data_IF_544017545880
#
_entry.id   IF_544017545880
#
_cell.length_a   1.000
_cell.length_b   1.000
_cell.length_c   1.000
_cell.angle_alpha   90.00
_cell.angle_beta   90.00
_cell.angle_gamma   90.00
#
_symmetry.space_group_name_H-M   'P 1'
#
loop_
_entity.id
_entity.type
_entity.pdbx_description
1 polymer ?
#
# COMPACT_ATOMS: atom_id res chain seq x y z
N UNK A 1 8.19 -14.20 -21.80
CA UNK A 1 7.52 -13.74 -22.29
C UNK A 1 6.05 -14.77 -21.91
N UNK A 2 5.45 -15.62 -22.38
CA UNK A 2 4.37 -16.20 -22.64
C UNK A 2 4.24 -16.19 -21.15
N UNK A 3 5.13 -17.04 -20.02
CA UNK A 3 4.45 -17.12 -19.07
C UNK A 3 3.89 -15.97 -17.70
N UNK A 4 4.78 -15.09 -18.34
CA UNK A 4 4.18 -13.56 -17.34
C UNK A 4 2.66 -12.96 -18.09
N UNK A 5 2.53 -13.49 -19.62
CA UNK A 5 1.11 -13.00 -19.56
C UNK A 5 0.09 -13.81 -19.29
N UNK A 6 0.69 -15.46 -19.62
CA UNK A 6 -0.55 -16.34 -18.62
C UNK A 6 -0.79 -16.12 -17.12
N UNK A 7 0.28 -15.79 -16.60
CA UNK A 7 -0.10 -15.12 -15.04
C UNK A 7 -0.71 -13.96 -14.86
N UNK A 8 -0.64 -12.88 -15.65
CA UNK A 8 -1.58 -12.10 -15.54
C UNK A 8 -2.50 -12.24 -15.46
N UNK A 9 -2.86 -12.85 -17.06
CA UNK A 9 -4.53 -13.22 -17.18
C UNK A 9 -5.43 -14.26 -16.41
N UNK A 10 -4.67 -15.13 -15.63
CA UNK A 10 -4.97 -15.75 -14.86
C UNK A 10 -5.17 -15.06 -13.94
N UNK A 11 -4.62 -14.26 -12.80
CA UNK A 11 -4.71 -13.55 -12.03
C UNK A 11 -5.72 -12.36 -11.85
N UNK A 12 -5.84 -11.71 -13.45
CA UNK A 12 -6.96 -10.65 -13.65
C UNK A 12 -8.57 -11.71 -13.79
N UNK A 13 -8.50 -12.80 -14.43
CA UNK A 13 -9.46 -13.54 -13.88
C UNK A 13 -9.76 -13.98 -13.10
N UNK A 14 -9.26 -14.49 -11.84
CA UNK A 14 -9.32 -15.25 -10.35
C UNK A 14 -9.74 -14.06 -9.78
N UNK A 15 -9.33 -12.50 -9.95
CA UNK A 15 -9.13 -11.71 -8.91
C UNK A 15 -10.41 -10.73 -9.35
N UNK A 16 -10.86 -10.31 -10.60
CA UNK A 16 -12.42 -9.83 -10.77
C UNK A 16 -13.39 -10.45 -11.44
N UNK A 17 -13.47 -11.44 -10.61
CA UNK A 17 -14.98 -12.75 -10.51
C UNK A 17 -15.29 -11.97 -9.29
N UNK A 18 -16.56 -11.82 -9.72
CA UNK A 18 -17.85 -11.43 -8.54
C UNK A 18 -17.42 -10.26 -7.94
N UNK A 19 -16.98 -8.96 -8.56
CA UNK A 19 -16.44 -7.99 -7.61
C UNK A 19 -17.65 -7.47 -6.60
N UNK A 20 -18.80 -7.08 -7.08
CA UNK A 20 -20.34 -6.61 -6.83
C UNK A 20 -21.29 -7.58 -6.43
N UNK A 21 -20.97 -8.63 -6.50
CA UNK A 21 -21.81 -10.10 -6.11
C UNK A 21 -21.87 -9.86 -4.39
N UNK A 22 -21.13 -9.89 -3.72
CA UNK A 22 -21.94 -9.35 -2.83
C UNK A 22 -21.68 -7.90 -1.93
N UNK A 23 -22.11 -7.57 -0.85
CA UNK A 23 -22.19 -6.32 -0.44
C UNK A 23 -20.63 -6.18 0.59
N UNK A 24 -20.45 -5.00 0.83
CA UNK A 24 -19.46 -5.17 2.31
C UNK A 24 -19.30 -6.13 2.59
N UNK A 25 -18.46 -6.70 3.05
CA UNK A 25 -17.85 -8.48 3.07
C UNK A 25 -17.15 -8.40 4.93
N UNK A 26 -16.37 -7.32 5.16
CA UNK A 26 -15.69 -7.06 6.28
C UNK A 26 -15.90 -6.23 6.75
N UNK A 27 -15.90 -6.02 8.12
CA UNK A 27 -16.05 -4.40 8.91
C UNK A 27 -15.51 -3.47 8.82
N UNK A 28 -14.37 -3.73 8.26
CA UNK A 28 -12.95 -2.90 7.70
C UNK A 28 -13.53 -1.99 6.40
N UNK A 29 -13.61 -3.14 5.32
CA UNK A 29 -13.81 -2.63 4.42
C UNK A 29 -15.40 -1.96 4.19
N UNK A 30 -16.40 -2.18 4.96
CA UNK A 30 -17.83 -1.17 5.12
C UNK A 30 -17.27 0.21 5.70
N UNK A 31 -16.04 0.20 6.68
CA UNK A 31 -15.56 1.02 7.38
C UNK A 31 -14.96 2.26 6.03
N UNK A 32 -14.09 1.40 5.49
CA UNK A 32 -13.54 2.11 4.86
C UNK A 32 -13.96 2.90 3.70
N UNK A 33 -15.31 2.50 3.20
CA UNK A 33 -15.93 2.62 2.20
C UNK A 33 -17.18 4.32 2.76
N UNK A 34 -17.70 4.13 4.04
CA UNK A 34 -18.19 4.98 4.15
C UNK A 34 -17.18 6.27 4.55
N UNK A 35 -16.00 6.17 4.96
CA UNK A 35 -14.74 6.95 4.96
C UNK A 35 -14.87 7.69 3.55
N UNK A 36 -14.58 6.71 2.56
CA UNK A 36 -14.59 7.23 1.24
C UNK A 36 -15.83 8.10 0.90
N UNK A 37 -16.50 7.26 0.89
CA UNK A 37 -18.42 7.98 0.92
C UNK A 37 -18.19 9.71 1.33
N UNK A 38 -18.05 10.11 2.93
CA UNK A 38 -18.22 11.17 3.19
C UNK A 38 -16.34 12.04 3.00
N UNK A 39 -15.94 11.43 2.56
CA UNK A 39 -14.54 12.23 2.32
C UNK A 39 -15.28 12.69 0.46
N UNK A 40 -16.03 12.16 -0.01
CA UNK A 40 -16.70 12.58 -1.15
C UNK A 40 -17.69 13.50 -1.24
N UNK A 41 -18.97 13.14 -0.47
CA UNK A 41 -19.71 13.90 -0.12
C UNK A 41 -19.32 15.49 0.10
N UNK A 42 -18.62 14.88 1.49
CA UNK A 42 -17.77 17.14 2.00
C UNK A 42 -17.12 17.21 0.77
N UNK A 43 -16.22 17.05 0.05
CA UNK A 43 -14.89 17.38 -0.34
C UNK A 43 -14.01 17.51 0.57
N UNK A 44 -13.63 16.64 1.72
CA UNK A 44 -12.69 16.82 3.06
C UNK A 44 -11.98 16.45 2.20
N UNK A 45 -10.53 17.55 2.40
CA UNK A 45 -9.13 16.64 1.94
C UNK A 45 -8.29 16.59 2.64
N UNK A 46 -8.68 16.58 3.79
CA UNK A 46 -7.40 16.49 5.35
C UNK A 46 -7.83 15.66 6.06
N UNK A 47 -9.22 15.43 6.53
CA UNK A 47 -9.86 14.89 7.64
C UNK A 47 -10.52 13.45 7.39
N UNK A 48 -10.05 11.87 7.37
CA UNK A 48 -11.14 10.95 7.39
C UNK A 48 -11.78 10.90 8.55
N UNK A 49 -12.99 10.96 7.88
CA UNK A 49 -14.72 10.86 8.98
C UNK A 49 -15.54 10.18 8.44
N UNK A 50 -16.45 9.79 10.10
CA UNK A 50 -17.74 9.35 9.69
C UNK A 50 -18.73 10.17 10.43
N UNK A 51 -19.94 10.53 9.55
CA UNK A 51 -20.67 11.52 10.22
C UNK A 51 -20.10 12.77 10.98
N UNK A 52 -19.02 13.29 10.95
CA UNK A 52 -18.51 14.36 10.76
C UNK A 52 -16.95 14.27 12.10
N UNK A 53 -17.48 12.55 12.75
CA UNK A 53 -16.42 12.21 13.90
C UNK A 53 -15.28 12.32 12.82
N UNK A 54 -14.35 12.13 13.25
CA UNK A 54 -12.61 12.08 12.91
C UNK A 54 -12.34 11.03 13.31
N UNK A 55 -11.41 10.03 12.00
CA UNK A 55 -11.44 8.91 12.00
C UNK A 55 -9.60 8.45 11.85
N UNK A 56 -9.03 8.35 13.11
CA UNK A 56 -7.18 8.37 12.95
C UNK A 56 -7.18 7.02 13.02
N UNK A 57 -7.84 5.86 12.41
CA UNK A 57 -7.19 4.56 11.99
C UNK A 57 -5.84 4.62 11.13
N UNK A 58 -6.20 5.22 9.93
CA UNK A 58 -4.53 5.11 9.08
C UNK A 58 -4.53 6.58 8.10
N UNK A 59 -3.60 7.02 7.47
CA UNK A 59 -3.82 8.21 6.86
C UNK A 59 -4.53 8.59 5.79
N UNK A 60 -4.93 9.80 5.10
CA UNK A 60 -5.85 9.78 4.41
C UNK A 60 -5.37 9.12 3.24
N UNK A 61 -4.07 9.24 2.45
CA UNK A 61 -4.19 8.34 1.62
C UNK A 61 -4.38 6.68 1.31
N UNK A 62 -4.90 6.23 2.43
CA UNK A 62 -4.83 5.15 2.67
C UNK A 62 -6.43 4.48 2.32
N UNK A 63 -6.94 5.72 1.79
CA UNK A 63 -8.36 5.60 1.85
C UNK A 63 -8.49 5.77 -0.26
N UNK A 64 -7.57 6.03 -0.56
CA UNK A 64 -7.27 6.90 -2.09
C UNK A 64 -8.28 5.25 -3.13
N UNK A 65 -7.87 4.36 -3.02
CA UNK A 65 -8.74 3.16 -3.87
C UNK A 65 -9.84 3.09 -2.97
N UNK A 66 -10.68 3.41 -2.19
CA UNK A 66 -12.08 3.95 -2.08
C UNK A 66 -12.91 4.59 -2.49
N UNK A 67 -12.00 5.70 -2.52
CA UNK A 67 -12.02 6.99 -2.99
C UNK A 67 -12.98 6.94 -4.16
N UNK A 68 -11.49 6.72 -5.31
CA UNK A 68 -11.32 6.60 -6.54
C UNK A 68 -12.24 5.51 -6.95
N UNK A 69 -12.66 4.24 -6.50
CA UNK A 69 -13.56 3.40 -6.69
C UNK A 69 -14.69 3.58 -6.07
N UNK A 70 -15.14 4.26 -5.16
CA UNK A 70 -16.55 4.97 -4.98
C UNK A 70 -17.47 5.95 -5.72
N UNK A 71 -15.84 7.01 -6.43
CA UNK A 71 -16.56 7.44 -7.18
C UNK A 71 -17.30 6.86 -8.87
N UNK A 72 -16.12 6.07 -8.81
CA UNK A 72 -16.65 5.09 -10.14
C UNK A 72 -18.18 4.07 -10.21
N UNK A 73 -17.99 3.25 -9.12
CA UNK A 73 -19.40 2.94 -8.73
C UNK A 73 -20.14 3.42 -7.52
N UNK A 74 -20.36 4.48 -6.93
CA UNK A 74 -21.47 4.95 -5.83
C UNK A 74 -22.08 3.83 -5.18
N UNK A 75 -21.93 3.93 -4.03
CA UNK A 75 -22.79 2.83 -3.35
C UNK A 75 -22.59 1.59 -3.25
N UNK A 76 -21.38 1.26 -4.32
CA UNK A 76 -20.77 -0.18 -4.58
C UNK A 76 -19.85 -0.94 -4.66
N UNK A 77 -19.31 -2.10 -4.02
CA UNK A 77 -17.84 -2.53 -3.11
C UNK A 77 -17.57 -2.76 -4.58
N UNK A 78 -17.61 -2.89 -6.05
CA UNK A 78 -17.31 -3.13 -7.30
C UNK A 78 -15.58 -2.39 -7.94
N UNK A 79 -15.99 -0.84 -7.58
CA UNK A 79 -15.27 -0.09 -8.25
C UNK A 79 -13.70 -0.19 -6.78
N UNK A 80 -13.95 -0.21 -5.59
CA UNK A 80 -12.54 -0.35 -4.95
C UNK A 80 -12.31 -1.63 -4.97
N UNK A 81 -13.13 -2.12 -5.17
CA UNK A 81 -12.54 -3.92 -5.56
C UNK A 81 -11.93 -3.95 -6.54
N UNK A 82 -12.31 -3.61 -7.83
CA UNK A 82 -11.52 -3.57 -8.94
C UNK A 82 -10.07 -2.83 -8.89
N UNK A 83 -10.29 -1.53 -8.67
CA UNK A 83 -9.14 -1.30 -8.24
C UNK A 83 -7.87 -1.93 -7.30
N UNK A 84 -8.28 -2.29 -6.29
CA UNK A 84 -7.46 -3.23 -5.76
C UNK A 84 -7.22 -4.57 -6.18
N UNK A 85 -7.82 -5.08 -6.81
CA UNK A 85 -7.68 -6.22 -7.79
C UNK A 85 -6.97 -6.42 -8.75
N UNK A 86 -6.81 -4.82 -9.56
CA UNK A 86 -5.63 -4.01 -10.50
C UNK A 86 -4.45 -4.17 -9.61
N UNK A 87 -3.92 -3.78 -8.96
CA UNK A 87 -3.02 -3.77 -7.60
C UNK A 87 -2.86 -4.93 -7.82
N UNK A 88 -3.33 -6.10 -7.10
CA UNK A 88 -3.31 -7.58 -6.61
C UNK A 88 -2.35 -8.10 -8.09
N UNK A 89 -3.11 -7.94 -8.95
CA UNK A 89 -2.50 -8.39 -10.56
C UNK A 89 -0.60 -7.78 -10.65
N UNK A 90 -0.74 -6.29 -10.83
CA UNK A 90 0.83 -5.45 -10.76
C UNK A 90 1.40 -5.86 -9.72
N UNK A 91 1.21 -6.68 -8.87
CA UNK A 91 1.84 -6.84 -7.54
C UNK A 91 2.65 -8.55 -8.07
N UNK A 92 1.82 -9.33 -8.71
CA UNK A 92 2.23 -10.77 -9.30
C UNK A 92 3.53 -10.26 -10.53
N UNK A 93 3.23 -9.05 -11.52
CA UNK A 93 3.71 -8.81 -12.34
C UNK A 93 5.03 -8.08 -12.32
N UNK A 94 5.31 -7.67 -11.39
CA UNK A 94 6.24 -6.74 -10.85
C UNK A 94 7.21 -8.00 -9.72
N UNK A 95 6.59 -8.57 -9.13
CA UNK A 95 7.08 -9.77 -8.30
C UNK A 95 8.02 -10.71 -9.44
N UNK A 96 7.27 -10.97 -10.12
CA UNK A 96 7.55 -11.84 -11.48
C UNK A 96 8.83 -11.34 -12.32
N UNK A 97 8.57 -9.96 -12.57
CA UNK A 97 9.76 -9.35 -12.99
C UNK A 97 10.77 -8.58 -12.61
N UNK A 98 10.69 -8.91 -10.93
CA UNK A 98 11.70 -8.56 -9.77
C UNK A 98 12.95 -10.22 -9.65
N UNK A 99 12.06 -11.05 -9.59
CA UNK A 99 12.69 -12.35 -10.10
C UNK A 99 13.48 -12.38 -11.22
N UNK A 100 12.48 -12.09 -12.42
CA UNK A 100 13.22 -12.64 -13.29
C UNK A 100 14.42 -11.95 -13.86
N UNK A 101 14.59 -10.56 -13.21
CA UNK A 101 15.80 -9.55 -13.53
C UNK A 101 16.92 -9.83 -12.56
N UNK A 102 16.24 -10.30 -11.65
CA UNK A 102 17.40 -10.69 -10.31
C UNK A 102 17.64 -12.45 -10.52
N UNK A 103 17.10 -13.18 -10.40
CA UNK A 103 17.58 -14.59 -10.32
C UNK A 103 17.09 -15.83 -11.70
N UNK A 104 16.95 -14.32 -12.78
CA UNK A 104 17.03 -15.88 -14.61
C UNK A 104 15.15 -15.81 -14.49
N UNK A 105 14.88 -16.33 -15.53
CA UNK A 105 13.06 -16.11 -16.08
C UNK A 105 12.80 -17.57 -15.42
N UNK A 106 12.83 -18.41 -14.71
CA UNK A 106 12.46 -19.80 -13.84
C UNK A 106 12.09 -19.15 -12.94
N UNK A 107 13.62 -18.58 -11.84
CA UNK A 107 12.73 -17.99 -10.77
C UNK A 107 12.19 -17.31 -10.50
N UNK A 108 11.72 -16.25 -11.58
CA UNK A 108 10.71 -15.10 -11.21
C UNK A 108 9.55 -15.83 -11.48
N UNK A 109 9.66 -16.41 -12.94
CA UNK A 109 8.21 -17.40 -13.00
C UNK A 109 7.52 -18.08 -11.77
N UNK A 110 8.63 -18.97 -11.28
CA UNK A 110 8.07 -19.48 -9.85
C UNK A 110 7.51 -18.67 -8.77
N UNK A 111 8.52 -17.57 -8.41
CA UNK A 111 7.90 -16.23 -7.81
C UNK A 111 6.30 -15.93 -7.83
N UNK A 112 6.74 -15.46 -9.41
CA UNK A 112 5.04 -14.79 -9.77
C UNK A 112 3.80 -15.66 -9.65
N UNK A 113 4.18 -17.30 -9.75
CA UNK A 113 2.92 -18.07 -9.73
C UNK A 113 2.84 -18.40 -7.94
N UNK A 114 4.16 -18.21 -7.15
CA UNK A 114 3.48 -18.66 -5.75
C UNK A 114 2.98 -17.51 -5.18
N UNK A 115 2.88 -16.21 -5.45
CA UNK A 115 2.70 -15.22 -5.32
C UNK A 115 1.07 -15.05 -5.84
N UNK A 116 0.56 -15.41 -7.32
CA UNK A 116 -0.23 -15.50 -8.03
C UNK A 116 -1.29 -16.77 -7.16
N UNK A 117 -1.29 -17.62 -6.66
CA UNK A 117 -1.84 -18.68 -5.87
C UNK A 117 -1.93 -18.47 -4.13
N UNK A 118 -1.51 -17.52 -3.54
CA UNK A 118 -1.45 -16.95 -2.57
C UNK A 118 -3.19 -16.75 -2.11
N UNK A 119 -3.04 -17.21 -1.29
CA UNK A 119 -4.79 -16.86 -0.23
C UNK A 119 -5.19 -15.43 -0.01
N UNK A 120 -3.67 -14.77 0.36
CA UNK A 120 -3.64 -13.16 0.61
C UNK A 120 -4.20 -12.33 -0.20
N UNK A 121 -4.15 -12.55 -1.68
CA UNK A 121 -4.22 -11.85 -2.29
C UNK A 121 -5.92 -11.39 -2.84
N UNK A 122 -6.24 -12.31 -2.98
CA UNK A 122 -7.78 -12.48 -3.30
C UNK A 122 -8.12 -12.15 -1.94
N UNK A 123 -7.81 -11.96 -0.57
CA UNK A 123 -9.05 -11.60 0.60
C UNK A 123 -8.23 -10.40 0.76
N UNK A 124 -7.16 -10.10 0.20
CA UNK A 124 -6.53 -8.14 0.32
C UNK A 124 -7.32 -7.01 -0.65
N UNK A 125 -7.74 -7.91 -2.04
CA UNK A 125 -8.32 -7.23 -2.74
C UNK A 125 -10.02 -6.97 -2.62
N UNK A 126 -10.56 -7.39 -1.87
CA UNK A 126 -11.69 -7.50 -1.22
C UNK A 126 -11.61 -6.50 0.36
N UNK A 127 -10.74 -6.73 1.88
CA UNK A 127 -10.77 -5.64 2.34
C UNK A 127 -9.62 -4.88 2.79
N UNK A 128 -8.49 -5.21 1.83
CA UNK A 128 -7.41 -4.50 2.42
C UNK A 128 -6.71 -3.56 1.45
N UNK A 129 -7.10 -2.67 0.87
CA UNK A 129 -6.40 -1.12 -0.11
C UNK A 129 -5.39 -0.83 0.25
N UNK A 130 -4.67 -0.50 1.53
CA UNK A 130 -4.08 0.20 2.23
C UNK A 130 -2.54 -0.89 2.48
N UNK A 131 -2.74 -1.98 2.82
CA UNK A 131 -1.52 -3.24 2.54
C UNK A 131 -1.49 -3.35 1.40
N UNK A 132 -2.25 -3.53 0.40
CA UNK A 132 -2.01 -3.94 -1.20
C UNK A 132 -1.04 -2.82 -1.76
N UNK A 133 -1.78 -1.70 -1.36
CA UNK A 133 -1.19 -0.25 -2.25
C UNK A 133 0.16 -0.34 -1.11
N UNK A 134 0.24 -0.06 -0.32
CA UNK A 134 2.18 -0.06 0.44
C UNK A 134 2.72 -0.78 -0.38
N UNK A 135 2.12 -2.19 0.10
CA UNK A 135 3.65 -3.70 -0.49
C UNK A 135 3.84 -3.18 -1.77
N UNK A 136 2.89 -2.86 -2.87
CA UNK A 136 3.37 -2.91 -4.61
C UNK A 136 3.94 -1.36 -4.70
N UNK A 137 3.55 -0.41 -3.89
CA UNK A 137 5.01 0.78 -3.59
C UNK A 137 6.02 0.54 -3.81
N UNK A 138 5.99 -0.29 -2.15
CA UNK A 138 7.49 -0.80 -1.84
C UNK A 138 8.21 -2.10 -2.45
N UNK A 139 7.55 -2.85 -3.06
CA UNK A 139 8.26 -3.77 -4.21
C UNK A 139 8.76 -2.96 -5.26
N UNK A 140 7.86 -1.63 -5.44
CA UNK A 140 8.14 -0.91 -6.76
C UNK A 140 9.39 -0.03 -6.18
N UNK A 141 9.52 0.28 -5.22
CA UNK A 141 10.51 1.11 -4.69
C UNK A 141 12.09 0.63 -4.32
N UNK A 142 11.65 -1.25 -3.91
CA UNK A 142 12.85 -2.01 -3.67
C UNK A 142 13.09 -2.31 -5.40
N UNK A 143 12.58 -2.37 -6.74
CA UNK A 143 12.89 -2.62 -7.51
C UNK A 143 14.01 -1.74 -8.15
N UNK A 144 13.30 -0.52 -7.81
CA UNK A 144 14.70 1.16 -8.40
C UNK A 144 16.05 1.47 -7.74
N UNK A 145 15.67 0.57 -5.96
CA UNK A 145 16.49 0.75 -4.77
C UNK A 145 17.56 -0.30 -4.72
N UNK A 146 17.00 -1.38 -5.43
CA UNK A 146 18.16 -2.49 -5.21
C UNK A 146 19.20 -2.66 -5.99
N UNK A 147 19.29 -2.33 -7.53
CA UNK A 147 20.67 -1.84 -8.27
C UNK A 147 21.54 -0.91 -7.55
N UNK A 148 21.18 -0.09 -6.71
CA UNK A 148 22.49 0.46 -5.70
C UNK A 148 22.68 0.22 -4.53
N UNK A 149 22.19 -0.66 -4.13
CA UNK A 149 22.55 -1.17 -2.73
C UNK A 149 23.92 -2.63 -3.63
N UNK A 150 23.43 -2.90 -4.88
CA UNK A 150 24.35 -3.56 -6.01
C UNK A 150 25.39 -2.90 -6.44
N UNK A 151 26.04 -1.65 -5.63
CA UNK A 151 26.95 -0.66 -6.47
C UNK A 151 26.37 -0.61 -7.79
N UNK A 152 25.45 -0.69 -8.40
CA UNK A 152 25.08 -0.40 -9.98
C UNK A 152 24.40 1.23 -9.85
N UNK A 153 24.69 1.79 -11.05
CA UNK A 153 23.65 2.93 -11.23
C UNK A 153 21.85 2.55 -11.47
N UNK A 154 21.18 2.79 -10.64
CA UNK A 154 19.78 3.30 -11.15
C UNK A 154 19.11 4.21 -11.43
N UNK A 155 18.39 4.01 -12.53
CA UNK A 155 17.90 4.77 -13.33
C UNK A 155 16.22 5.49 -13.09
N UNK A 156 15.72 4.58 -11.65
CA UNK A 156 14.26 4.54 -11.29
C UNK A 156 14.63 4.96 -9.75
N UNK A 157 15.89 5.34 -9.56
CA UNK A 157 15.72 5.78 -8.20
C UNK A 157 15.02 6.77 -7.51
N UNK A 158 14.64 7.95 -8.02
CA UNK A 158 13.71 8.83 -7.85
C UNK A 158 12.42 8.40 -7.76
N UNK A 159 11.69 7.65 -8.89
CA UNK A 159 10.61 7.15 -8.68
C UNK A 159 10.46 6.13 -7.57
N UNK A 160 11.27 5.55 -7.21
CA UNK A 160 11.28 4.47 -6.20
C UNK A 160 11.41 5.45 -4.52
N UNK A 161 12.23 6.79 -4.84
CA UNK A 161 11.83 7.49 -3.57
C UNK A 161 10.13 8.19 -3.67
N UNK A 162 9.77 8.43 -4.34
CA UNK A 162 8.45 8.87 -4.50
C UNK A 162 7.69 7.52 -4.27
N UNK A 163 7.83 6.60 -4.84
CA UNK A 163 6.81 5.47 -4.53
C UNK A 163 6.99 5.25 -2.77
N UNK A 164 8.39 5.41 -1.98
CA UNK A 164 8.13 5.37 -0.59
C UNK A 164 7.66 6.32 0.01
N UNK A 165 7.71 7.72 -0.80
CA UNK A 165 6.63 8.64 -0.24
C UNK A 165 5.26 8.43 -0.23
N UNK A 166 4.65 7.82 -1.24
CA UNK A 166 3.37 7.40 -1.11
C UNK A 166 2.87 6.34 -0.30
N UNK A 167 3.87 5.56 0.23
CA UNK A 167 4.00 4.05 0.88
C UNK A 167 3.90 5.11 2.16
N UNK A 168 4.68 6.06 2.67
CA UNK A 168 4.31 6.61 3.87
C UNK A 168 2.97 6.49 4.21
N UNK A 169 2.75 7.71 2.94
CA UNK A 169 1.31 8.44 3.29
C UNK A 169 0.65 7.52 3.20
N UNK A 170 0.27 6.32 2.98
CA UNK A 170 -1.01 5.40 2.89
C UNK A 170 -0.01 4.21 4.07
N UNK A 171 0.45 3.97 4.55
CA UNK A 171 0.54 2.78 5.32
C UNK A 171 1.60 3.40 6.65
N UNK A 172 2.21 4.49 6.95
CA UNK A 172 3.14 5.02 7.42
C UNK A 172 4.65 4.48 7.39
N UNK A 173 4.95 4.67 8.70
CA UNK A 173 6.40 4.67 8.51
C UNK A 173 7.13 2.98 8.45
N UNK A 174 6.11 2.18 8.84
CA UNK A 174 6.80 1.24 9.01
C UNK A 174 6.58 -0.01 7.59
N UNK A 175 5.66 0.42 6.75
CA UNK A 175 5.77 -0.24 5.38
C UNK A 175 6.94 0.58 4.61
N UNK A 176 7.43 1.77 4.69
CA UNK A 176 7.95 2.60 3.90
C UNK A 176 9.48 2.41 4.08
N UNK A 177 9.43 1.62 5.68
CA UNK A 177 10.95 1.30 6.60
C UNK A 177 11.76 0.54 5.60
N UNK A 178 10.96 -0.69 4.99
CA UNK A 178 11.53 -2.15 4.96
C UNK A 178 12.46 -1.54 3.46
N UNK A 179 12.23 -1.25 2.56
CA UNK A 179 12.68 -1.19 1.23
C UNK A 179 14.23 -0.67 2.00
N UNK A 180 14.28 -0.06 2.17
CA UNK A 180 15.39 1.22 2.79
C UNK A 180 15.93 0.55 3.52
N UNK A 181 15.61 0.00 4.77
CA UNK A 181 16.43 -0.93 5.53
C UNK A 181 16.99 -2.05 5.01
N UNK A 182 16.44 -2.19 4.14
CA UNK A 182 17.27 -3.81 2.78
C UNK A 182 18.48 -3.08 2.52
N UNK A 183 18.42 -2.03 1.58
CA UNK A 183 19.28 -1.16 1.08
C UNK A 183 20.21 -1.12 2.21
N UNK A 184 20.08 -0.66 3.08
CA UNK A 184 21.16 -0.21 4.58
C UNK A 184 22.29 -1.30 4.95
N UNK A 185 21.35 -2.51 5.32
CA UNK A 185 21.57 -3.66 5.96
C UNK A 185 22.79 -4.38 4.77
N UNK A 186 22.10 -4.03 3.46
CA UNK A 186 23.44 -4.74 2.21
C UNK A 186 24.36 -3.67 2.35
N UNK A 187 24.43 -3.01 1.99
CA UNK A 187 25.66 -1.36 1.81
C UNK A 187 26.47 -1.71 3.02
N UNK A 188 26.23 -2.17 4.16
CA UNK A 188 26.81 -1.88 5.95
C UNK A 188 27.43 -3.53 5.35
N UNK A 189 27.07 -4.39 4.92
CA UNK A 189 27.41 -6.18 4.83
C UNK A 189 28.53 -6.10 4.10
N UNK A 190 28.46 -5.12 3.09
CA UNK A 190 29.37 -5.29 1.72
C UNK A 190 29.98 -3.86 1.21
N UNK A 191 31.18 -3.81 1.99
CA UNK A 191 31.99 -3.15 2.18
C UNK A 191 32.99 -2.38 0.71
N UNK A 192 33.00 -3.24 -0.09
CA UNK A 192 33.52 -3.14 -1.10
C UNK A 192 32.41 -1.90 -2.40
N UNK A 193 31.35 -2.22 -2.25
CA UNK A 193 30.25 -1.31 -3.10
C UNK A 193 30.07 -0.21 -2.84
N UNK A 194 30.67 0.46 -3.64
CA UNK A 194 30.84 2.16 -3.60
C UNK A 194 30.36 2.66 -3.30
N UNK A 195 29.72 3.95 -2.07
CA UNK A 195 29.18 5.02 -1.66
C UNK A 195 27.57 5.37 -2.62
N UNK A 196 26.82 5.31 -2.41
CA UNK A 196 25.51 5.87 -3.50
C UNK A 196 25.24 7.19 -3.77
N UNK A 197 26.00 7.87 -4.48
CA UNK A 197 26.10 8.82 -5.07
C UNK A 197 24.82 9.95 -4.61
N UNK A 198 23.25 9.35 -4.28
CA UNK A 198 22.41 10.24 -4.18
C UNK A 198 21.80 9.65 -2.91
N UNK A 199 22.51 9.87 -1.98
CA UNK A 199 22.24 8.89 -0.83
C UNK A 199 20.67 8.55 -0.02
N UNK A 200 20.97 7.88 1.30
CA UNK A 200 19.96 7.46 1.44
C UNK A 200 18.83 8.78 2.40
N UNK A 201 20.17 9.91 2.44
CA UNK A 201 19.74 10.99 3.16
C UNK A 201 18.72 11.99 1.83
N UNK A 202 19.00 12.01 0.66
CA UNK A 202 18.53 12.31 -0.48
C UNK A 202 16.81 11.63 -0.39
N UNK A 203 16.91 10.41 -0.55
CA UNK A 203 15.22 9.97 -0.21
C UNK A 203 14.83 10.25 0.77
N UNK A 204 15.13 10.07 2.43
CA UNK A 204 14.54 10.13 3.34
C UNK A 204 14.22 11.75 3.30
N UNK A 205 14.94 13.03 2.74
CA UNK A 205 14.25 14.16 2.60
C UNK A 205 13.12 14.13 1.40
N UNK A 206 13.00 12.91 0.48
CA UNK A 206 11.42 13.07 -0.57
C UNK A 206 11.00 12.43 0.88
N UNK A 207 11.06 11.79 1.15
CA UNK A 207 9.90 10.63 2.18
C UNK A 207 9.06 11.60 3.21
N UNK A 208 10.14 12.44 3.89
CA UNK A 208 9.91 13.25 4.95
C UNK A 208 8.81 14.93 4.19
N UNK A 209 9.33 15.05 3.45
CA UNK A 209 9.34 16.38 2.54
C UNK A 209 7.75 15.97 1.92
N UNK A 210 7.43 14.90 1.60
CA UNK A 210 5.89 14.90 1.10
C UNK A 210 5.14 13.89 2.10
N UNK A 211 5.71 13.24 2.88
CA UNK A 211 4.43 12.95 3.91
C UNK A 211 4.77 13.42 5.01
N UNK A 212 5.62 14.58 5.70
CA UNK A 212 4.59 15.21 6.74
C UNK A 212 3.83 16.40 6.24
N UNK A 213 3.60 17.09 5.30
CA UNK A 213 2.90 18.23 5.16
C UNK A 213 1.30 17.36 5.63
N UNK A 214 1.05 16.35 5.53
CA UNK A 214 -0.47 16.14 6.15
C UNK A 214 -0.48 15.83 7.23
N UNK A 215 0.86 15.37 7.96
CA UNK A 215 0.60 14.69 9.74
C UNK A 215 0.90 15.87 10.16
N UNK A 216 1.91 17.12 9.74
CA UNK A 216 1.10 18.40 10.54
C UNK A 216 0.16 19.16 10.26
N UNK A 217 -0.34 19.18 9.44
CA UNK A 217 -1.85 19.41 8.91
C UNK A 217 -2.97 18.88 9.79
N UNK A 218 -2.68 18.01 9.96
CA UNK A 218 -3.75 16.72 10.60
C UNK A 218 -3.54 17.22 12.46
N UNK A 219 -2.29 17.51 12.63
CA UNK A 219 -1.67 17.77 13.89
C UNK A 219 -2.02 19.10 14.66
N UNK A 220 -1.74 19.73 13.38
CA UNK A 220 -2.67 21.70 13.77
C UNK A 220 -4.04 21.26 13.80
N UNK A 221 -4.52 20.64 12.71
CA UNK A 221 -6.21 20.49 13.41
C UNK A 221 -7.03 19.86 14.42
N UNK A 222 -6.16 18.69 14.82
CA UNK A 222 -6.65 17.85 15.76
C UNK A 222 -5.88 17.54 17.10
N UNK A 223 -4.38 18.19 17.06
CA UNK A 223 -3.98 17.91 18.26
C UNK A 223 -3.56 16.79 19.05
N UNK A 224 -3.39 16.64 20.33
CA UNK A 224 -2.85 15.81 20.99
C UNK A 224 -3.66 14.07 20.87
N UNK A 225 -4.72 14.39 20.43
CA UNK A 225 -6.04 13.04 19.85
C UNK A 225 -5.32 12.40 18.90
N UNK A 226 -4.70 13.39 17.12
CA UNK A 226 -4.59 12.95 16.38
C UNK A 226 -3.01 12.15 16.51
N UNK A 227 -2.23 12.98 17.23
CA UNK A 227 -0.73 12.79 17.86
C UNK A 227 -0.84 11.06 18.70
N UNK A 228 -1.66 10.79 19.90
CA UNK A 228 -1.23 9.95 20.43
C UNK A 228 -2.27 8.58 19.39
N UNK A 229 -2.96 8.83 18.17
CA UNK A 229 -3.42 7.70 17.45
C UNK A 229 -2.27 7.47 16.50
N UNK A 230 -1.45 8.61 15.90
CA UNK A 230 -0.24 8.10 14.88
C UNK A 230 0.54 6.97 14.99
N UNK A 231 1.07 6.60 16.18
CA UNK A 231 2.29 5.52 16.35
C UNK A 231 1.36 4.46 15.99
N UNK A 232 0.16 4.29 15.89
CA UNK A 232 -0.60 2.75 16.09
C UNK A 232 -0.80 2.90 14.36
N UNK A 233 -0.63 3.47 13.95
CA UNK A 233 -1.05 3.52 11.95
C UNK A 233 -0.81 2.42 11.14
N UNK A 234 -0.86 1.29 10.04
CA UNK A 234 -2.46 2.08 9.65
C UNK A 234 -3.41 1.16 10.53
N UNK A 235 -3.51 1.09 12.32
CA UNK A 235 -4.36 -0.10 12.33
C UNK A 235 -4.74 0.75 14.08
N UNK A 236 -4.77 2.26 13.83
CA UNK A 236 -4.67 3.15 15.32
C UNK A 236 -6.43 3.29 15.87
N UNK A 237 -7.21 2.55 15.76
CA UNK A 237 -8.29 2.62 16.27
C UNK A 237 -8.99 1.16 16.65
N UNK A 238 -8.03 0.03 16.99
CA UNK A 238 -7.86 -1.16 17.16
C UNK A 238 -7.67 -1.26 18.17
N UNK A 239 -6.68 -0.79 19.45
CA UNK A 239 -6.00 -1.67 20.53
C UNK A 239 -6.43 -2.97 20.94
N UNK A 240 -6.35 -3.60 20.88
CA UNK A 240 -6.36 -5.28 21.58
C UNK A 240 -7.42 -6.18 21.25
N UNK A 241 -8.24 -5.65 19.87
CA UNK A 241 -8.92 -6.86 19.61
C UNK A 241 -8.09 -7.57 18.22
N UNK A 242 -8.64 -8.81 18.44
CA UNK A 242 -8.25 -9.90 17.35
C UNK A 242 -9.00 -9.70 16.09
N UNK A 243 -8.03 -9.84 15.18
CA UNK A 243 -8.18 -9.50 13.53
C UNK A 243 -9.25 -10.20 13.33
N UNK A 244 -10.01 -11.49 14.45
CA UNK A 244 -11.44 -11.87 14.29
C UNK A 244 -12.49 -11.53 14.65
N UNK A 245 -12.66 -10.46 15.45
CA UNK A 245 -13.70 -9.69 16.37
C UNK A 245 -14.06 -8.56 16.03
N UNK A 246 -13.22 -7.85 14.78
CA UNK A 246 -14.04 -6.62 14.50
C UNK A 246 -15.45 -6.60 14.13
N UNK A 247 -16.36 -7.46 13.49
CA UNK A 247 -17.67 -7.87 13.79
C UNK A 247 -18.67 -7.40 14.51
N UNK A 248 -18.33 -7.97 15.77
CA UNK A 248 -19.34 -8.09 17.13
C UNK A 248 -19.56 -6.47 17.84
N UNK A 249 -18.55 -5.21 17.72
CA UNK A 249 -18.44 -3.99 18.35
C UNK A 249 -19.33 -3.02 17.69
N UNK A 250 -19.79 -3.56 16.44
CA UNK A 250 -21.02 -2.23 15.75
C UNK A 250 -21.94 -2.58 15.66
N UNK A 251 -22.70 -3.08 16.82
CA UNK A 251 -24.49 -3.33 17.20
C UNK A 251 -24.90 -3.04 18.69
N UNK A 252 -23.44 -2.61 19.04
CA UNK A 252 -24.03 -2.05 20.68
C UNK A 252 -23.97 -0.44 20.86
#
# INVERSE_FOLDING_TARGET
MRVVVCLGVLSLVALFVGLGRLDWTDAREARDAWIAHDLILHRELLTPSIGGVPRFEKPLFAYALEVAGGALTPGSPAGPRALKSALAVLLVLLTTAIGMRGLGARAGAIAGAVLATSLALPIAARSDGTQLLATTLGWSAWAGLAPIALGRRSRARLLAYLALAVTFMVGGPFPTAWPLLAVLLHARGNRSAGRPRFGPVAGLLIVLGLGLPWYGAMLERHGLPFALAMPAFPYGGEPGAPWLTAPARMVG
#
